data_IF_660530765611
#
_entry.id   IF_660530765611
#
_cell.length_a   1.000
_cell.length_b   1.000
_cell.length_c   1.000
_cell.angle_alpha   90.00
_cell.angle_beta   90.00
_cell.angle_gamma   90.00
#
_symmetry.space_group_name_H-M   'P 1'
#
loop_
_entity.id
_entity.type
_entity.pdbx_description
1 polymer ?
#
# COMPACT_ATOMS: atom_id res chain seq x y z
N UNK A 1 13.38 -3.92 40.89
CA UNK A 1 12.22 -2.95 40.34
C UNK A 1 11.92 -3.26 38.97
N UNK A 2 10.80 -4.33 38.41
CA UNK A 2 10.44 -5.00 37.41
C UNK A 2 9.47 -3.40 36.88
N UNK A 3 10.19 -3.00 35.68
CA UNK A 3 9.44 -1.95 35.09
C UNK A 3 8.61 -2.93 34.08
N UNK A 4 7.36 -2.48 34.55
CA UNK A 4 6.52 -2.74 33.72
C UNK A 4 6.14 -1.81 32.84
N UNK A 5 6.73 -1.91 31.34
CA UNK A 5 6.15 -0.68 30.68
C UNK A 5 4.91 -0.39 30.34
N UNK A 6 4.22 0.68 30.51
CA UNK A 6 2.93 1.35 30.58
C UNK A 6 1.87 1.12 29.27
N UNK A 7 3.22 0.29 28.75
CA UNK A 7 2.69 0.13 27.35
C UNK A 7 2.55 -1.39 27.02
N UNK A 8 2.64 -2.01 27.97
CA UNK A 8 3.08 -3.65 28.02
C UNK A 8 1.60 -4.74 27.37
N UNK A 9 0.80 -4.13 28.03
CA UNK A 9 -0.70 -4.83 27.61
C UNK A 9 -0.70 -4.26 26.23
N UNK A 10 -0.98 -3.13 25.88
CA UNK A 10 -0.74 -2.48 24.20
C UNK A 10 -0.07 -3.69 23.32
N UNK A 11 1.66 -3.57 23.92
CA UNK A 11 2.22 -4.42 23.31
C UNK A 11 1.98 -6.18 23.33
N UNK A 12 1.31 -6.76 24.51
CA UNK A 12 1.23 -8.32 24.36
C UNK A 12 0.18 -8.37 23.21
N UNK A 13 -1.17 -7.74 22.99
CA UNK A 13 -2.27 -7.77 22.10
C UNK A 13 -1.86 -7.42 21.02
N UNK A 14 -0.65 -6.74 20.46
CA UNK A 14 -0.28 -6.67 19.15
C UNK A 14 0.50 -7.84 18.82
N UNK A 15 1.23 -8.50 19.76
CA UNK A 15 2.34 -9.75 19.43
C UNK A 15 0.70 -11.15 19.41
N UNK A 16 0.22 -10.94 20.35
CA UNK A 16 -1.19 -11.94 19.78
C UNK A 16 -1.58 -11.87 18.21
N UNK A 17 -1.89 -10.80 17.97
CA UNK A 17 -2.46 -10.50 16.63
C UNK A 17 -1.10 -11.03 15.36
N UNK A 18 -0.30 -10.96 15.67
CA UNK A 18 0.57 -11.59 14.83
C UNK A 18 0.76 -12.52 13.92
N UNK A 19 0.21 -13.59 15.12
CA UNK A 19 0.27 -14.68 14.49
C UNK A 19 -1.00 -15.29 13.58
N UNK A 20 -2.01 -14.29 14.00
CA UNK A 20 -3.77 -14.40 13.50
C UNK A 20 -3.58 -14.45 11.47
N UNK A 21 -4.60 -15.40 10.87
CA UNK A 21 -4.50 -15.39 9.42
C UNK A 21 -5.30 -14.17 8.84
N UNK A 22 -5.64 -12.98 10.19
CA UNK A 22 -6.40 -11.95 9.62
C UNK A 22 -5.29 -10.69 9.71
N UNK A 23 -4.42 -10.88 10.56
CA UNK A 23 -2.46 -10.02 10.21
C UNK A 23 -1.78 -9.97 8.74
N UNK A 24 -1.79 -11.44 8.71
CA UNK A 24 -1.06 -12.16 7.39
C UNK A 24 -2.15 -11.45 6.51
N UNK A 25 -3.72 -11.42 6.36
CA UNK A 25 -4.17 -10.49 5.10
C UNK A 25 -3.86 -9.00 5.11
N UNK A 26 -4.14 -8.49 6.15
CA UNK A 26 -4.15 -7.20 6.52
C UNK A 26 -2.61 -6.96 6.20
N UNK A 27 -1.59 -7.65 6.24
CA UNK A 27 -0.02 -7.30 6.17
C UNK A 27 -0.21 -7.42 4.53
N UNK A 28 -0.56 -8.03 3.70
CA UNK A 28 -0.41 -8.56 2.40
C UNK A 28 -1.29 -7.21 1.62
N UNK A 29 -2.24 -6.81 2.19
CA UNK A 29 -2.83 -5.45 1.44
C UNK A 29 -1.64 -4.23 1.45
N UNK A 30 -1.51 -4.29 2.72
CA UNK A 30 -0.36 -3.01 3.02
C UNK A 30 0.54 -3.09 2.52
N UNK A 31 1.24 -4.33 2.44
CA UNK A 31 2.65 -3.74 0.98
C UNK A 31 2.59 -3.81 -0.18
N UNK A 32 0.74 -3.83 -0.35
CA UNK A 32 0.38 -3.69 -1.99
C UNK A 32 0.54 -1.79 -1.82
N UNK A 33 -0.12 -1.20 -1.06
CA UNK A 33 -0.43 0.05 -1.16
C UNK A 33 0.86 1.17 -0.49
N UNK A 34 1.96 0.51 0.55
CA UNK A 34 3.35 0.47 0.08
C UNK A 34 4.78 0.68 -0.61
N UNK A 35 3.95 -0.17 -1.81
CA UNK A 35 4.56 -0.27 -3.12
C UNK A 35 3.95 0.66 -3.82
N UNK A 36 3.09 0.82 -4.05
CA UNK A 36 2.42 2.08 -4.73
C UNK A 36 3.02 3.59 -4.04
N UNK A 37 3.08 3.86 -2.49
CA UNK A 37 3.36 4.81 -2.23
C UNK A 37 4.96 4.93 -2.31
N UNK A 38 5.57 3.98 -2.77
CA UNK A 38 7.01 3.77 -3.00
C UNK A 38 7.32 4.50 -4.50
N UNK A 39 6.59 3.91 -5.01
CA UNK A 39 6.25 4.51 -6.67
C UNK A 39 5.93 5.96 -6.92
N UNK A 40 4.75 6.17 -6.56
CA UNK A 40 4.36 7.62 -6.28
C UNK A 40 5.52 8.84 -5.78
N UNK A 41 6.64 8.08 -4.80
CA UNK A 41 7.44 8.78 -4.16
C UNK A 41 8.82 9.15 -5.76
N UNK A 42 9.08 7.74 -5.87
CA UNK A 42 10.34 7.23 -6.74
C UNK A 42 9.98 7.96 -8.09
N UNK A 43 8.80 7.57 -8.87
CA UNK A 43 8.08 7.82 -10.23
C UNK A 43 7.87 9.19 -10.44
N UNK A 44 6.65 9.78 -9.74
CA UNK A 44 5.83 10.57 -9.75
C UNK A 44 6.42 12.13 -8.91
N UNK A 45 7.47 12.16 -8.04
CA UNK A 45 8.41 12.76 -7.89
C UNK A 45 7.53 13.20 -6.51
N UNK A 46 6.54 12.70 -5.74
CA UNK A 46 6.31 12.93 -4.33
C UNK A 46 7.07 12.77 -3.58
N UNK A 47 8.63 12.60 -3.76
CA UNK A 47 9.39 13.18 -2.59
C UNK A 47 9.21 14.30 -1.42
N UNK A 48 9.29 15.56 -2.70
CA UNK A 48 8.89 16.89 -2.57
C UNK A 48 7.96 17.63 -3.14
N UNK A 49 7.06 18.10 -2.30
CA UNK A 49 5.87 18.90 -2.91
C UNK A 49 6.08 20.11 -2.95
N UNK A 50 5.82 20.82 -4.14
CA UNK A 50 5.91 21.70 -4.86
C UNK A 50 5.32 22.79 -4.47
N UNK A 51 3.74 22.33 -3.92
CA UNK A 51 2.87 23.85 -3.35
C UNK A 51 2.90 23.62 -2.10
N UNK A 52 2.85 24.71 -1.39
CA UNK A 52 3.08 25.22 -0.20
C UNK A 52 1.46 25.11 0.40
N UNK A 53 0.83 25.18 1.75
CA UNK A 53 -0.21 24.66 2.28
C UNK A 53 -0.79 23.60 2.11
N UNK A 54 -1.69 22.95 3.07
CA UNK A 54 -2.18 22.10 3.14
C UNK A 54 -3.32 21.55 2.35
N UNK A 55 -4.05 22.65 1.84
CA UNK A 55 -4.83 22.62 0.53
C UNK A 55 -4.80 21.95 -0.68
N UNK A 56 -2.85 22.48 -0.87
CA UNK A 56 -2.82 21.97 -2.38
C UNK A 56 -1.60 21.08 -2.03
N UNK A 57 -1.27 20.64 -1.11
CA UNK A 57 -0.50 19.42 -0.49
C UNK A 57 -1.85 18.10 -0.62
N UNK A 58 -2.90 18.70 -0.67
CA UNK A 58 -3.81 17.74 -0.52
C UNK A 58 -3.72 17.41 -2.00
N UNK A 59 -4.12 18.39 -2.99
CA UNK A 59 -4.38 18.33 -4.06
C UNK A 59 -3.47 17.31 -5.06
N UNK A 60 -2.15 17.93 -4.82
CA UNK A 60 -0.78 16.93 -5.42
C UNK A 60 -0.99 15.42 -5.21
N UNK A 61 -1.31 15.47 -3.66
CA UNK A 61 -1.81 13.73 -3.66
C UNK A 61 -2.64 13.15 -4.52
N UNK A 62 -3.51 13.88 -4.28
CA UNK A 62 -4.97 13.57 -5.41
C UNK A 62 -4.85 13.41 -6.93
N UNK A 63 -4.60 14.13 -7.38
CA UNK A 63 -3.92 14.18 -8.50
C UNK A 63 -2.96 13.24 -8.89
N UNK A 64 -1.59 12.86 -8.30
CA UNK A 64 -1.14 11.60 -8.37
C UNK A 64 -1.40 10.26 -7.88
N UNK A 65 -2.39 10.14 -7.21
CA UNK A 65 -3.08 8.87 -7.17
C UNK A 65 -3.80 8.75 -8.21
N UNK A 66 -4.50 9.64 -8.79
CA UNK A 66 -5.69 9.99 -9.82
C UNK A 66 -4.58 9.14 -11.15
N UNK A 67 -3.43 9.90 -11.32
CA UNK A 67 -2.48 9.20 -12.50
C UNK A 67 -1.71 7.40 -12.41
N UNK A 68 -1.92 7.10 -11.00
CA UNK A 68 -1.37 5.88 -10.59
C UNK A 68 -2.46 5.03 -10.52
N UNK A 69 -3.41 5.24 -10.58
CA UNK A 69 -4.82 4.76 -11.06
C UNK A 69 -4.91 4.17 -12.69
N UNK A 70 -4.69 5.18 -12.91
CA UNK A 70 -4.63 5.15 -14.80
C UNK A 70 -4.03 4.73 -14.96
N UNK A 71 -2.34 4.51 -14.54
CA UNK A 71 -1.53 3.97 -15.26
C UNK A 71 -1.33 2.26 -15.14
N UNK A 72 -2.22 2.02 -14.01
CA UNK A 72 -2.59 0.61 -13.31
C UNK A 72 -3.88 0.11 -14.36
N UNK A 73 -4.78 0.73 -14.21
CA UNK A 73 -6.02 0.70 -15.39
C UNK A 73 -5.46 -0.10 -16.82
N UNK A 74 -4.58 0.93 -17.21
CA UNK A 74 -4.15 0.80 -18.66
C UNK A 74 -3.24 -0.48 -18.84
N UNK A 75 -2.14 -0.94 -17.46
CA UNK A 75 -1.87 -2.16 -17.56
C UNK A 75 -1.94 -3.48 -17.29
N UNK A 76 -3.60 -3.39 -16.12
CA UNK A 76 -4.67 -4.26 -16.45
C UNK A 76 -5.48 -4.82 -17.60
N UNK A 77 -5.45 -3.62 -18.28
CA UNK A 77 -6.35 -3.65 -20.12
C UNK A 77 -5.39 -4.12 -20.86
N UNK A 78 -4.45 -3.85 -20.97
CA UNK A 78 -2.86 -4.08 -21.89
C UNK A 78 -2.44 -5.82 -21.70
N UNK A 79 -3.07 -6.20 -20.05
CA UNK A 79 -2.47 -7.30 -20.44
C UNK A 79 -2.96 -9.01 -21.71
N UNK A 80 -2.28 -9.33 -22.54
CA UNK A 80 -2.92 -10.14 -22.94
C UNK A 80 -3.15 -11.66 -22.42
N UNK A 81 -5.01 -11.99 -22.58
CA UNK A 81 -5.45 -12.71 -22.45
C UNK A 81 -4.80 -14.06 -22.64
N UNK A 82 -3.65 -14.76 -21.93
CA UNK A 82 -3.30 -15.97 -22.60
C UNK A 82 -4.67 -16.74 -22.48
N UNK A 83 -4.71 -17.95 -23.57
CA UNK A 83 -5.70 -18.49 -23.70
C UNK A 83 -5.49 -19.51 -22.70
N UNK A 84 -6.20 -19.92 -21.73
CA UNK A 84 -5.86 -21.17 -20.86
C UNK A 84 -6.13 -22.09 -21.77
N UNK A 85 -4.92 -22.57 -22.27
CA UNK A 85 -5.05 -23.83 -23.08
C UNK A 85 -5.28 -25.00 -22.11
N UNK A 86 -6.76 -25.23 -22.86
CA UNK A 86 -7.41 -26.33 -21.84
C UNK A 86 -6.83 -27.79 -21.66
N UNK A 87 -6.13 -27.99 -20.22
CA UNK A 87 -5.19 -29.00 -20.03
C UNK A 87 -6.23 -30.25 -20.84
N UNK A 88 -6.62 -30.82 -21.53
CA UNK A 88 -7.43 -31.69 -22.04
C UNK A 88 -6.47 -32.99 -21.72
N UNK A 89 -6.18 -33.75 -20.51
CA UNK A 89 -5.55 -35.39 -20.58
C UNK A 89 -6.78 -35.76 -19.22
#
# INVERSE_FOLDING_TARGET
>A
FLAIHMDEPARQRARELVNTAAFAHAQRQRKKVEALFAELKNQIGLRRLRLRRLRFVREQFFLAAAAQNIKRLVRFLSQPTTPTVEATS
#
